data_IF_130600421982
#
_entry.id   IF_130600421982
#
_cell.length_a   1.000
_cell.length_b   1.000
_cell.length_c   1.000
_cell.angle_alpha   90.00
_cell.angle_beta   90.00
_cell.angle_gamma   90.00
#
_symmetry.space_group_name_H-M   'P 1'
#
loop_
_entity.id
_entity.type
_entity.pdbx_description
1 polymer ?
#
# COMPACT_ATOMS: atom_id res chain seq x y z
N UNK A 1 11.99 12.68 -4.49
CA UNK A 1 11.63 11.63 -6.68
C UNK A 1 10.49 12.50 -7.36
N UNK A 2 10.68 12.36 -9.03
CA UNK A 2 9.82 13.20 -9.52
C UNK A 2 9.17 12.10 -10.25
N UNK A 3 7.44 11.87 -10.92
CA UNK A 3 7.04 11.09 -11.72
C UNK A 3 7.37 10.10 -12.76
N UNK A 4 8.45 11.07 -13.63
CA UNK A 4 9.31 10.10 -14.46
C UNK A 4 10.02 9.68 -13.82
N UNK A 5 10.93 9.63 -12.63
CA UNK A 5 11.94 8.82 -12.06
C UNK A 5 11.41 7.71 -11.35
N UNK A 6 10.30 7.45 -10.86
CA UNK A 6 8.96 6.77 -10.61
C UNK A 6 8.43 5.53 -11.86
N UNK A 7 8.41 6.15 -12.83
CA UNK A 7 7.82 5.52 -13.91
C UNK A 7 9.04 4.70 -14.62
N UNK A 8 10.18 5.58 -14.27
CA UNK A 8 11.27 5.08 -15.14
C UNK A 8 12.13 3.63 -14.07
N UNK A 9 11.41 3.64 -12.77
CA UNK A 9 11.88 2.20 -11.52
C UNK A 9 11.00 1.27 -11.25
N UNK A 10 10.01 2.20 -11.77
CA UNK A 10 8.55 1.21 -11.58
C UNK A 10 7.74 0.56 -12.42
N UNK A 11 7.95 1.10 -14.15
CA UNK A 11 7.45 1.32 -14.48
C UNK A 11 5.87 2.05 -14.58
N UNK A 12 4.95 1.22 -15.53
CA UNK A 12 3.35 2.18 -15.97
C UNK A 12 2.75 1.65 -14.10
N UNK A 13 2.08 2.59 -13.45
CA UNK A 13 1.42 2.29 -12.38
C UNK A 13 0.08 1.54 -13.05
N UNK A 14 -0.76 0.34 -12.13
CA UNK A 14 -1.70 -0.30 -12.50
C UNK A 14 -3.15 0.82 -12.38
N UNK A 15 -3.00 1.97 -11.21
CA UNK A 15 -3.98 2.52 -11.10
C UNK A 15 -3.50 4.49 -11.24
N UNK A 16 -4.12 5.15 -11.42
CA UNK A 16 -3.79 5.96 -10.97
C UNK A 16 -4.82 7.17 -11.17
N UNK A 17 -4.91 7.68 -10.06
CA UNK A 17 -5.84 8.06 -9.23
C UNK A 17 -5.16 10.13 -8.73
N UNK A 18 -6.32 10.44 -9.30
CA UNK A 18 -6.14 12.08 -9.39
C UNK A 18 -7.32 12.99 -8.13
N UNK A 19 -7.01 13.23 -7.08
CA UNK A 19 -7.55 13.40 -6.29
C UNK A 19 -8.35 14.97 -7.04
N UNK A 20 -10.32 14.52 -6.87
CA UNK A 20 -10.75 16.24 -6.85
C UNK A 20 -10.69 17.20 -5.90
N UNK A 21 -10.42 16.74 -5.19
CA UNK A 21 -10.49 18.29 -4.05
C UNK A 21 -8.69 19.02 -4.33
N UNK A 22 -7.99 18.22 -4.16
CA UNK A 22 -6.46 18.71 -4.48
C UNK A 22 -5.80 17.94 -5.39
N UNK A 23 -6.28 18.99 -7.10
CA UNK A 23 -6.07 18.22 -8.37
C UNK A 23 -4.50 18.56 -8.76
N UNK A 24 -3.64 19.10 -7.60
CA UNK A 24 -1.87 19.17 -7.20
C UNK A 24 -1.64 17.31 -6.95
N UNK A 25 -2.57 16.76 -6.55
CA UNK A 25 -2.63 15.52 -5.61
C UNK A 25 -2.77 14.07 -6.93
N UNK A 26 -1.35 13.36 -6.90
CA UNK A 26 -1.73 12.14 -7.68
C UNK A 26 -0.94 11.21 -6.91
N UNK A 27 -1.78 10.00 -6.71
CA UNK A 27 -1.65 8.81 -6.43
C UNK A 27 -1.60 7.71 -7.64
N UNK A 28 0.05 7.00 -7.99
CA UNK A 28 0.25 5.65 -8.70
C UNK A 28 -0.13 4.75 -7.88
N UNK A 29 -0.80 3.75 -8.19
CA UNK A 29 -1.11 2.37 -7.60
C UNK A 29 -0.48 1.05 -8.54
N UNK A 30 0.66 0.36 -8.11
CA UNK A 30 1.24 -0.54 -8.23
C UNK A 30 0.74 -1.81 -7.49
N UNK A 31 -0.03 -2.50 -8.38
CA UNK A 31 -0.21 -4.13 -7.73
C UNK A 31 0.74 -4.86 -7.83
N UNK A 32 0.70 -5.72 -6.90
CA UNK A 32 1.91 -7.38 -6.76
C UNK A 32 1.39 -8.70 -6.82
N UNK A 33 1.61 -9.77 -7.53
CA UNK A 33 2.34 -9.37 -8.73
C UNK A 33 2.28 -8.55 -9.69
N UNK A 34 2.76 -8.23 -10.57
CA UNK A 34 2.45 -7.44 -11.56
C UNK A 34 1.58 -7.73 -12.22
N UNK A 35 1.75 -8.99 -12.91
CA UNK A 35 0.52 -9.69 -13.70
C UNK A 35 -0.94 -9.76 -13.16
N UNK A 36 -1.37 -9.65 -11.92
CA UNK A 36 -2.26 -9.65 -10.97
C UNK A 36 -3.46 -9.61 -12.07
N UNK A 37 -4.06 -8.39 -12.96
CA UNK A 37 -4.59 -8.40 -14.22
C UNK A 37 -4.88 -8.91 -15.15
N UNK A 38 -3.67 -9.74 -15.62
CA UNK A 38 -3.99 -10.59 -16.47
C UNK A 38 -4.07 -12.20 -16.20
N UNK A 39 -3.64 -12.39 -14.85
CA UNK A 39 -3.71 -13.61 -13.96
C UNK A 39 -5.45 -13.98 -13.85
N UNK A 40 -5.98 -12.59 -13.36
CA UNK A 40 -7.28 -12.58 -12.94
C UNK A 40 -8.33 -12.71 -14.34
N UNK A 41 -8.01 -12.25 -15.37
CA UNK A 41 -8.88 -12.27 -16.42
C UNK A 41 -8.74 -13.61 -16.96
N UNK A 42 -7.72 -14.76 -16.99
CA UNK A 42 -7.41 -16.13 -17.24
C UNK A 42 -8.33 -17.24 -15.85
N UNK A 43 -7.84 -16.50 -14.24
CA UNK A 43 -8.19 -17.44 -13.57
C UNK A 43 -9.05 -16.57 -12.45
N UNK A 44 -10.28 -16.20 -12.75
CA UNK A 44 -11.25 -15.58 -11.87
C UNK A 44 -11.28 -16.16 -10.33
N UNK A 45 -11.06 -14.95 -9.31
CA UNK A 45 -11.30 -15.45 -8.21
C UNK A 45 -12.55 -15.00 -7.47
N UNK A 46 -12.89 -15.84 -6.03
CA UNK A 46 -14.00 -15.46 -5.22
C UNK A 46 -13.37 -13.89 -5.11
N UNK A 47 -14.36 -13.06 -4.11
CA UNK A 47 -14.12 -11.84 -3.75
C UNK A 47 -13.63 -12.06 -2.73
N UNK A 48 -12.50 -11.65 -1.81
CA UNK A 48 -11.79 -11.31 -0.46
C UNK A 48 -11.18 -12.84 -0.66
N UNK A 49 -10.56 -13.17 -1.61
CA UNK A 49 -9.83 -14.38 -2.05
C UNK A 49 -8.33 -13.59 -2.73
N UNK A 50 -8.26 -12.62 -3.36
CA UNK A 50 -7.38 -12.30 -3.75
C UNK A 50 -6.25 -12.07 -2.83
N UNK A 51 -4.61 -12.70 -3.01
CA UNK A 51 -3.54 -12.14 -2.55
C UNK A 51 -2.97 -11.44 -3.04
N UNK A 52 -2.53 -9.90 -2.58
CA UNK A 52 -1.98 -9.53 -3.59
C UNK A 52 -0.71 -8.16 -2.35
N UNK A 53 -0.07 -7.67 -3.30
CA UNK A 53 0.58 -6.68 -2.67
C UNK A 53 0.65 -5.52 -3.28
N UNK A 54 0.52 -4.26 -2.54
CA UNK A 54 -0.03 -2.85 -3.06
C UNK A 54 1.03 -1.85 -2.65
N UNK A 55 1.55 -0.93 -3.59
CA UNK A 55 2.88 0.17 -3.17
C UNK A 55 1.61 1.02 -4.18
N UNK A 56 1.00 2.38 -2.95
CA UNK A 56 0.82 3.51 -3.66
C UNK A 56 2.20 4.40 -3.82
N UNK A 57 2.18 5.35 -4.66
CA UNK A 57 2.93 6.34 -4.58
C UNK A 57 2.28 7.93 -4.02
N UNK A 58 2.33 8.56 -3.52
CA UNK A 58 1.12 9.69 -3.75
C UNK A 58 2.84 10.63 -3.93
N UNK A 59 2.11 11.06 -5.17
CA UNK A 59 2.64 12.75 -5.71
C UNK A 59 2.16 13.86 -5.38
N UNK A 60 3.05 15.52 -5.10
CA UNK A 60 2.03 16.47 -4.37
C UNK A 60 3.03 17.57 -5.57
N UNK A 61 2.47 18.21 -6.44
CA UNK A 61 3.08 19.27 -7.04
C UNK A 61 4.07 18.43 -8.29
N UNK A 62 3.63 17.21 -8.51
CA UNK A 62 5.24 16.27 -9.59
C UNK A 62 5.89 16.02 -8.74
N UNK A 63 6.05 16.16 -7.35
CA UNK A 63 7.03 15.08 -6.59
C UNK A 63 6.55 14.14 -5.54
N UNK A 64 7.27 12.91 -5.22
CA UNK A 64 6.91 12.25 -4.34
C UNK A 64 6.63 12.69 -2.77
N UNK A 65 5.36 12.71 -2.32
CA UNK A 65 5.35 13.45 -1.12
C UNK A 65 5.01 12.25 -0.28
N UNK A 66 4.76 10.78 -0.64
CA UNK A 66 4.43 9.91 0.67
C UNK A 66 4.28 8.37 -0.32
N UNK A 67 4.02 7.43 0.84
CA UNK A 67 4.25 6.09 -0.32
C UNK A 67 3.37 4.74 0.78
N UNK A 68 2.83 4.36 0.50
CA UNK A 68 1.95 3.57 1.29
C UNK A 68 2.36 2.23 0.61
N UNK A 69 2.82 0.80 1.21
CA UNK A 69 2.70 -0.30 0.84
C UNK A 69 1.77 -0.78 1.74
N UNK A 70 1.15 -1.93 1.50
CA UNK A 70 0.66 -3.36 2.03
C UNK A 70 0.56 -4.10 1.25
N UNK A 71 0.06 -5.46 1.92
CA UNK A 71 0.17 -6.62 1.34
C UNK A 71 -0.70 -7.86 2.42
N UNK A 72 -1.58 -8.75 1.92
CA UNK A 72 -1.61 -10.04 2.41
C UNK A 72 -0.50 -10.60 3.14
N UNK A 73 -0.32 -11.53 4.04
CA UNK A 73 1.00 -12.00 4.57
C UNK A 73 1.48 -13.10 3.32
N UNK A 74 0.79 -14.02 2.47
CA UNK A 74 0.85 -14.70 1.84
C UNK A 74 1.49 -13.87 0.06
N UNK A 75 1.04 -12.43 0.08
CA UNK A 75 1.38 -11.98 -1.04
C UNK A 75 2.79 -12.05 -1.31
N UNK A 76 3.52 -12.09 -2.67
CA UNK A 76 5.03 -11.59 -3.14
C UNK A 76 4.77 -9.97 -2.78
N UNK A 77 5.50 -9.24 -2.13
CA UNK A 77 6.01 -7.77 -2.06
C UNK A 77 7.32 -8.18 -2.99
N UNK A 78 8.21 -7.60 -3.82
CA UNK A 78 9.39 -7.20 -4.11
C UNK A 78 10.14 -6.42 -3.36
N UNK A 79 9.89 -6.01 -2.17
CA UNK A 79 10.35 -5.00 -1.21
C UNK A 79 10.32 -5.20 -0.25
N UNK A 80 11.22 -4.97 1.30
CA UNK A 80 10.97 -4.99 2.40
C UNK A 80 10.33 -4.36 2.83
N UNK A 81 9.57 -4.09 4.13
CA UNK A 81 8.84 -3.02 5.31
C UNK A 81 9.86 -2.62 6.36
N UNK A 82 10.81 -1.68 6.25
CA UNK A 82 11.74 -1.18 6.84
C UNK A 82 13.12 -2.12 6.80
N UNK A 83 13.19 -2.87 5.90
CA UNK A 83 14.39 -3.50 5.79
C UNK A 83 14.05 -5.11 6.33
N UNK A 84 12.58 -5.36 6.65
CA UNK A 84 11.91 -6.43 7.05
C UNK A 84 11.05 -7.29 6.02
N UNK A 85 10.91 -8.17 5.75
CA UNK A 85 9.28 -9.25 5.15
C UNK A 85 8.02 -8.60 5.91
N UNK A 86 7.43 -8.94 4.84
CA UNK A 86 6.11 -9.02 5.41
C UNK A 86 5.97 -9.98 6.01
N UNK A 87 4.85 -10.19 7.75
CA UNK A 87 4.75 -11.13 8.49
C UNK A 87 5.94 -11.03 9.35
N UNK A 88 6.83 -9.56 9.67
CA UNK A 88 7.32 -10.22 10.85
C UNK A 88 6.90 -9.80 11.73
N UNK A 89 7.08 -9.92 12.90
CA UNK A 89 6.80 -9.57 14.36
C UNK A 89 6.94 -7.81 14.52
N UNK A 90 5.76 -7.30 14.66
CA UNK A 90 6.25 -5.04 14.83
C UNK A 90 6.94 -5.32 16.06
N UNK A 91 7.12 -5.86 16.97
CA UNK A 91 8.25 -6.24 18.59
C UNK A 91 9.54 -5.66 17.44
N UNK A 92 10.03 -6.61 17.13
CA UNK A 92 11.41 -6.72 16.38
C UNK A 92 12.04 -4.84 15.85
N UNK A 93 10.56 -4.72 14.74
CA UNK A 93 10.86 -3.68 14.39
C UNK A 93 10.59 -2.37 15.21
N UNK A 94 10.18 -1.98 16.17
CA UNK A 94 9.89 -0.79 17.10
C UNK A 94 10.96 -0.52 17.57
N UNK A 95 11.99 -1.73 18.34
CA UNK A 95 13.38 -1.65 18.80
C UNK A 95 14.16 -1.22 18.16
N UNK A 96 14.04 -0.77 16.82
CA UNK A 96 15.03 -1.13 15.68
C UNK A 96 15.12 1.18 15.44
N UNK A 97 13.87 0.97 15.31
CA UNK A 97 13.38 2.54 14.92
C UNK A 97 13.59 3.63 16.17
N UNK A 98 13.21 2.82 17.33
CA UNK A 98 13.19 3.76 18.40
C UNK A 98 11.99 4.79 18.48
N UNK A 99 12.19 5.68 19.25
CA UNK A 99 10.95 6.90 19.47
C UNK A 99 9.73 6.36 20.44
N UNK A 100 8.73 6.71 20.35
CA UNK A 100 7.55 6.70 21.73
C UNK A 100 6.14 6.17 20.52
N UNK A 101 5.89 4.78 19.75
CA UNK A 101 5.33 4.30 19.39
C UNK A 101 3.77 4.89 19.30
N UNK A 102 3.29 5.16 19.38
CA UNK A 102 1.57 5.15 19.42
C UNK A 102 0.36 4.07 18.66
N UNK A 103 -0.29 3.62 19.43
CA UNK A 103 -1.14 2.59 18.67
C UNK A 103 -2.61 3.21 18.78
N UNK A 104 -3.21 2.59 17.45
CA UNK A 104 -4.69 3.24 17.99
C UNK A 104 -5.73 2.06 18.66
N UNK A 105 -6.69 2.46 18.48
CA UNK A 105 -7.37 1.77 19.24
C UNK A 105 -8.15 0.45 19.13
N UNK A 106 -7.81 0.23 17.88
CA UNK A 106 -8.03 -1.65 16.78
C UNK A 106 -6.40 -2.20 16.54
N UNK A 107 -5.74 -1.50 17.45
CA UNK A 107 -3.91 -2.47 17.46
C UNK A 107 -3.58 -2.59 16.23
N UNK A 108 -3.79 -2.35 14.53
CA UNK A 108 -4.02 -2.48 13.55
C UNK A 108 -3.25 -1.49 12.74
N UNK A 109 -2.60 -0.57 13.85
CA UNK A 109 -1.65 1.09 13.09
C UNK A 109 -1.09 1.58 14.27
N UNK A 110 0.40 1.77 14.08
CA UNK A 110 1.37 2.41 15.05
C UNK A 110 1.63 3.53 14.20
N UNK A 111 1.95 4.94 14.36
CA UNK A 111 2.66 5.69 14.46
C UNK A 111 3.42 6.35 15.85
N UNK A 112 4.01 7.50 14.82
CA UNK A 112 5.12 8.29 15.82
C UNK A 112 4.84 10.06 15.30
N UNK A 113 4.81 10.24 16.79
CA UNK A 113 4.52 11.28 16.84
C UNK A 113 5.19 12.54 16.08
N UNK A 114 6.27 12.52 16.18
CA UNK A 114 7.31 13.29 15.38
C UNK A 114 8.27 12.55 14.06
N UNK A 115 7.78 11.07 14.06
CA UNK A 115 8.21 10.83 12.60
C UNK A 115 6.95 10.76 11.59
N UNK A 116 6.92 11.00 10.13
CA UNK A 116 5.70 10.74 9.23
C UNK A 116 5.78 9.62 8.89
N UNK A 117 5.58 8.43 9.41
CA UNK A 117 5.83 6.88 9.44
C UNK A 117 4.23 6.21 9.91
N UNK A 118 4.37 5.67 9.10
CA UNK A 118 3.29 4.30 9.93
C UNK A 118 2.96 3.22 9.26
N UNK A 119 3.13 2.30 10.28
CA UNK A 119 3.24 0.60 10.19
C UNK A 119 1.67 -0.02 10.72
N UNK A 120 1.57 -0.38 9.28
CA UNK A 120 -0.17 -1.81 9.72
C UNK A 120 0.26 -2.93 10.17
N UNK A 121 -0.67 -3.03 11.07
CA UNK A 121 0.26 -4.26 11.43
C UNK A 121 -1.51 -5.30 11.63
N UNK A 122 -1.30 -6.26 11.42
CA UNK A 122 -2.25 -7.62 11.70
C UNK A 122 -2.47 -7.83 13.38
N UNK A 123 -3.58 -7.63 13.79
CA UNK A 123 -3.98 -7.38 15.42
C UNK A 123 -3.97 -8.55 15.88
N UNK A 124 -4.12 -9.58 14.91
CA UNK A 124 -4.29 -11.11 15.67
C UNK A 124 -2.99 -11.44 15.94
N UNK A 125 -2.36 -11.03 14.80
CA UNK A 125 -0.78 -12.04 14.62
C UNK A 125 0.63 -10.94 15.26
N UNK A 126 0.28 -9.28 15.65
CA UNK A 126 1.18 -8.60 15.46
C UNK A 126 2.38 -8.31 15.01
N UNK A 127 2.06 -8.92 13.18
CA UNK A 127 2.73 -8.82 12.38
C UNK A 127 2.71 -7.62 11.54
N UNK A 128 3.68 -6.71 10.46
CA UNK A 128 3.74 -6.00 10.01
C UNK A 128 2.71 -6.40 8.42
N UNK A 129 2.06 -5.76 8.14
CA UNK A 129 1.49 -5.85 6.84
C UNK A 129 1.28 -4.90 5.81
N UNK A 130 1.73 -3.21 6.21
CA UNK A 130 2.12 -2.62 5.54
C UNK A 130 2.65 -1.22 6.44
N UNK A 131 2.99 -0.43 5.69
CA UNK A 131 4.35 0.84 5.45
C UNK A 131 3.48 2.12 4.95
N UNK A 132 3.66 3.18 6.37
CA UNK A 132 3.35 4.59 5.49
C UNK A 132 4.48 4.96 5.51
N UNK A 133 4.47 6.32 4.78
CA UNK A 133 5.86 6.76 4.89
C UNK A 133 5.27 8.20 3.99
N UNK A 134 5.85 9.16 4.76
CA UNK A 134 5.54 10.97 3.84
C UNK A 134 6.62 11.62 4.49
N UNK A 135 6.58 13.05 3.78
CA UNK A 135 7.51 13.79 3.56
C UNK A 135 7.28 14.56 5.26
N UNK A 136 5.59 15.04 5.70
CA UNK A 136 5.49 15.16 6.44
C UNK A 136 4.17 14.78 7.36
N UNK A 137 4.00 15.10 8.64
CA UNK A 137 2.87 14.09 9.49
C UNK A 137 1.64 14.72 8.51
N UNK A 138 1.58 15.99 8.21
CA UNK A 138 -0.10 15.91 7.56
C UNK A 138 -0.12 15.46 5.95
N UNK A 139 0.91 15.31 5.58
CA UNK A 139 0.95 14.28 4.17
C UNK A 139 0.62 12.42 4.65
N UNK A 140 1.14 12.28 5.59
CA UNK A 140 0.92 11.00 6.43
C UNK A 140 -0.86 10.45 6.57
N UNK A 141 -1.27 11.60 7.26
CA UNK A 141 -2.73 11.79 7.87
C UNK A 141 -3.75 11.94 6.79
N UNK A 142 -3.30 12.58 5.78
CA UNK A 142 -4.26 12.40 4.56
C UNK A 142 -4.15 11.78 3.57
N UNK A 143 -3.44 10.91 3.30
CA UNK A 143 -3.07 9.70 2.68
C UNK A 143 -3.43 8.66 2.72
N UNK A 144 -4.14 8.19 1.67
CA UNK A 144 -4.94 6.56 1.77
C UNK A 144 -4.54 6.10 0.48
N UNK A 145 -4.50 4.65 0.89
CA UNK A 145 -4.66 3.65 -0.39
C UNK A 145 -6.01 3.68 -1.34
N UNK A 146 -5.52 4.18 -2.48
CA UNK A 146 -6.64 4.38 -3.72
C UNK A 146 -7.71 3.35 -3.71
N UNK A 147 -8.61 3.24 -3.85
CA UNK A 147 -9.41 2.10 -3.59
C UNK A 147 -9.47 1.23 -4.78
N UNK A 148 -9.21 -0.07 -4.61
CA UNK A 148 -9.54 -0.79 -5.88
C UNK A 148 -10.68 -1.33 -6.79
N UNK A 149 -11.21 -0.85 -7.72
CA UNK A 149 -12.49 -1.17 -8.45
C UNK A 149 -12.28 -2.79 -8.88
N UNK A 150 -12.87 -3.67 -8.29
CA UNK A 150 -12.57 -4.98 -8.64
C UNK A 150 -13.88 -5.17 -9.37
N UNK A 151 -13.67 -6.01 -10.59
CA UNK A 151 -14.72 -6.53 -11.93
C UNK A 151 -14.89 -7.47 -11.70
N UNK A 152 -16.55 -7.89 -11.57
CA UNK A 152 -17.23 -9.36 -11.82
C UNK A 152 -17.71 -9.28 -12.82
N UNK A 153 -17.07 -10.71 -12.73
CA UNK A 153 -17.85 -11.74 -14.20
C UNK A 153 -19.44 -11.36 -14.07
N UNK A 154 -20.06 -11.15 -15.43
CA UNK A 154 -21.64 -11.30 -14.95
C UNK A 154 -22.29 -12.92 -15.29
N UNK A 155 -21.44 -13.84 -15.51
CA UNK A 155 -21.26 -15.57 -15.41
C UNK A 155 -21.07 -16.20 -14.26
N UNK A 156 -20.53 -15.61 -13.32
CA UNK A 156 -19.65 -16.52 -12.32
C UNK A 156 -19.47 -15.67 -10.80
N UNK A 157 -20.21 -14.46 -11.04
CA UNK A 157 -20.16 -13.64 -9.87
C UNK A 157 -18.48 -13.25 -9.23
N UNK A 158 -17.55 -13.91 -10.08
CA UNK A 158 -16.36 -14.19 -9.72
C UNK A 158 -15.21 -12.85 -10.11
N UNK A 159 -14.48 -12.46 -9.28
CA UNK A 159 -13.25 -11.37 -9.55
C UNK A 159 -12.65 -11.67 -11.12
N UNK A 160 -12.85 -11.32 -12.22
CA UNK A 160 -11.77 -11.04 -13.19
C UNK A 160 -11.33 -9.92 -13.52
N UNK A 161 -11.22 -9.23 -13.15
CA UNK A 161 -9.83 -7.91 -13.05
C UNK A 161 -10.51 -6.72 -12.49
N UNK A 162 -9.67 -5.84 -12.89
CA UNK A 162 -9.28 -4.50 -12.00
C UNK A 162 -9.45 -3.54 -12.01
N UNK A 163 -9.94 -2.27 -12.40
CA UNK A 163 -9.60 -0.61 -12.53
C UNK A 163 -9.44 0.10 -11.52
#
# INVERSE_FOLDING_TARGET
>A
MRKQQVLAALGQPDVTHTDAVDPNRLSLLYLYPRDIKAQLAQHPRRAGTLVQGELAVGLRNGRVSNLIAFADQRAPLPFHLLGHPVGTQINRILQTIGGSPQWNASRDYVQFSSIPLGIDVDPDTLAIVGLNIATTKQELDNFDLPGLNLLKSPTSALINGIR
#
